data_IF_425028599974
#
_entry.id   IF_425028599974
#
_cell.length_a   1.000
_cell.length_b   1.000
_cell.length_c   1.000
_cell.angle_alpha   90.00
_cell.angle_beta   90.00
_cell.angle_gamma   90.00
#
_symmetry.space_group_name_H-M   'P 1'
#
loop_
_entity.id
_entity.type
_entity.pdbx_description
1 polymer ?
#
# COMPACT_ATOMS: atom_id res chain seq x y z
N UNK A 1 0.41 11.78 -6.86
CA UNK A 1 -0.02 12.19 -6.08
C UNK A 1 -0.85 13.49 -5.82
N UNK A 2 -1.68 14.41 -5.60
CA UNK A 2 -2.13 15.75 -5.61
C UNK A 2 -0.91 16.61 -4.80
N UNK A 3 -0.27 18.15 -5.22
CA UNK A 3 0.62 18.45 -4.16
C UNK A 3 -0.21 18.67 -2.89
N UNK A 4 0.66 19.26 -1.83
CA UNK A 4 0.32 19.81 -1.12
C UNK A 4 -0.66 21.37 -1.15
N UNK A 5 0.29 22.30 -1.64
CA UNK A 5 -0.81 23.79 -2.38
C UNK A 5 -1.60 23.22 -2.92
N UNK A 6 -1.78 22.10 -4.24
CA UNK A 6 -3.25 22.27 -4.91
C UNK A 6 -4.33 21.46 -3.67
N UNK A 7 -4.00 20.98 -2.81
CA UNK A 7 -4.88 19.97 -1.58
C UNK A 7 -5.01 21.57 -1.03
N UNK A 8 -4.34 22.46 -0.16
CA UNK A 8 -5.30 23.86 0.49
C UNK A 8 -5.93 24.55 -0.38
N UNK A 9 -5.36 24.67 -2.16
CA UNK A 9 -6.47 25.76 -2.43
C UNK A 9 -7.99 24.68 -2.75
N UNK A 10 -7.92 23.47 -2.88
CA UNK A 10 -9.02 22.75 -2.92
C UNK A 10 -9.49 23.14 -1.94
N UNK A 11 -8.82 22.83 -0.28
CA UNK A 11 -9.89 22.58 0.88
C UNK A 11 -10.17 24.56 1.16
N UNK A 12 -9.48 25.17 0.56
CA UNK A 12 -9.97 26.81 1.26
C UNK A 12 -11.58 26.69 0.70
N UNK A 13 -11.18 26.61 -0.67
CA UNK A 13 -13.26 26.81 -0.96
C UNK A 13 -14.10 25.59 -0.67
N UNK A 14 -13.93 24.17 -0.24
CA UNK A 14 -14.87 23.51 0.31
C UNK A 14 -15.69 23.92 1.18
N UNK A 15 -15.30 24.46 2.12
CA UNK A 15 -16.50 24.72 3.12
C UNK A 15 -17.71 25.81 2.61
N UNK A 16 -17.18 26.46 1.93
CA UNK A 16 -18.54 27.54 1.40
C UNK A 16 -19.17 26.79 0.29
N UNK A 17 -18.53 25.72 -0.94
CA UNK A 17 -19.30 25.23 -1.53
C UNK A 17 -20.34 23.84 -0.96
N UNK A 18 -19.75 23.42 0.19
CA UNK A 18 -20.40 22.44 1.33
C UNK A 18 -22.19 23.26 1.99
N UNK A 19 -21.47 24.21 2.48
CA UNK A 19 -22.64 25.05 2.80
C UNK A 19 -23.78 25.77 1.77
N UNK A 20 -22.83 26.03 0.45
CA UNK A 20 -24.32 26.64 -0.67
C UNK A 20 -25.06 25.54 -0.74
N UNK A 21 -24.14 24.11 -0.89
CA UNK A 21 -25.08 22.79 -1.76
C UNK A 21 -26.35 22.49 -0.40
N UNK A 22 -25.65 22.67 0.41
CA UNK A 22 -26.51 22.22 2.02
C UNK A 22 -27.88 23.15 1.64
N UNK A 23 -27.67 24.22 1.45
CA UNK A 23 -28.92 25.30 1.90
C UNK A 23 -29.70 24.91 0.63
N UNK A 24 -29.09 24.94 -0.71
CA UNK A 24 -29.44 24.68 -1.98
C UNK A 24 -30.22 23.48 -1.90
N UNK A 25 -29.63 22.55 -1.79
CA UNK A 25 -29.98 20.98 -2.39
C UNK A 25 -30.78 20.43 -0.65
N UNK A 26 -30.73 21.28 0.27
CA UNK A 26 -31.53 20.67 1.79
C UNK A 26 -31.14 19.34 2.21
N UNK A 27 -29.29 18.98 1.96
CA UNK A 27 -28.89 17.71 2.20
C UNK A 27 -27.69 17.89 3.26
N UNK A 28 -27.74 16.86 3.96
CA UNK A 28 -26.93 17.16 5.21
C UNK A 28 -25.08 17.43 4.89
N UNK A 29 -24.59 17.51 5.68
CA UNK A 29 -22.72 17.76 5.61
C UNK A 29 -22.39 17.08 4.48
N UNK A 30 -22.46 15.54 5.06
CA UNK A 30 -21.19 14.64 4.81
C UNK A 30 -22.17 14.15 3.34
N UNK A 31 -23.82 14.22 3.07
CA UNK A 31 -23.98 14.12 1.56
C UNK A 31 -23.14 15.05 0.59
N UNK A 32 -23.63 16.60 1.24
CA UNK A 32 -22.42 17.60 0.50
C UNK A 32 -21.58 17.49 0.31
N UNK A 33 -20.30 17.34 1.33
CA UNK A 33 -18.91 16.81 1.40
C UNK A 33 -18.83 15.82 0.06
N UNK A 34 -18.97 14.39 0.44
CA UNK A 34 -18.97 13.52 -0.71
C UNK A 34 -19.27 13.86 -1.61
N UNK A 35 -20.66 14.35 -2.27
CA UNK A 35 -20.77 15.29 -3.62
C UNK A 35 -19.81 15.73 -4.41
N UNK A 36 -19.27 16.93 -3.55
CA UNK A 36 -18.43 17.59 -4.03
C UNK A 36 -17.33 17.17 -4.27
N UNK A 37 -16.92 15.96 -3.13
CA UNK A 37 -14.92 15.87 -3.43
C UNK A 37 -15.13 14.73 -4.35
N UNK A 38 -16.34 13.93 -5.21
CA UNK A 38 -15.99 13.38 -6.16
C UNK A 38 -16.44 13.62 -7.13
N UNK A 39 -17.35 14.43 -7.51
CA UNK A 39 -17.15 15.43 -8.57
C UNK A 39 -15.93 16.44 -8.65
N UNK A 40 -15.18 16.50 -8.41
CA UNK A 40 -13.84 17.46 -8.98
C UNK A 40 -13.09 16.74 -10.04
N UNK A 41 -12.49 17.62 -10.57
CA UNK A 41 -12.21 17.52 -12.05
C UNK A 41 -10.85 17.71 -12.18
N UNK A 42 -10.35 16.90 -13.16
CA UNK A 42 -8.24 17.37 -13.45
C UNK A 42 -7.83 16.67 -12.25
N UNK A 43 -6.90 17.02 -12.18
CA UNK A 43 -5.82 16.33 -10.40
C UNK A 43 -6.27 16.62 -9.26
N UNK A 44 -7.44 17.11 -8.96
CA UNK A 44 -8.44 17.02 -7.89
C UNK A 44 -9.02 16.14 -8.32
N UNK A 45 -9.24 15.06 -9.03
CA UNK A 45 -10.49 14.04 -8.96
C UNK A 45 -9.87 12.66 -8.07
N UNK A 46 -10.83 12.52 -7.46
CA UNK A 46 -10.41 11.09 -7.34
C UNK A 46 -10.03 9.95 -8.09
N UNK A 47 -9.24 9.02 -7.90
CA UNK A 47 -9.20 8.15 -8.72
C UNK A 47 -10.36 6.67 -8.74
N UNK A 48 -10.49 5.99 -10.08
CA UNK A 48 -11.01 5.29 -9.90
C UNK A 48 -10.36 4.14 -9.29
N UNK A 49 -10.91 3.03 -9.01
CA UNK A 49 -10.53 1.66 -8.74
C UNK A 49 -9.49 1.28 -9.53
N UNK A 50 -9.81 1.00 -10.46
CA UNK A 50 -8.76 0.94 -11.59
C UNK A 50 -7.95 1.62 -11.92
N UNK A 51 -7.77 2.82 -11.23
CA UNK A 51 -6.67 4.00 -11.70
C UNK A 51 -5.70 3.61 -10.24
N UNK A 52 -6.44 2.79 -9.34
CA UNK A 52 -5.77 2.81 -8.14
C UNK A 52 -5.08 1.55 -8.00
N UNK A 53 -5.58 0.62 -8.59
CA UNK A 53 -5.37 -0.70 -8.81
C UNK A 53 -3.72 -0.69 -9.54
N UNK A 54 -3.59 -0.14 -10.63
CA UNK A 54 -2.89 0.31 -11.83
C UNK A 54 -1.58 0.93 -10.75
N UNK A 55 -1.72 1.62 -10.33
CA UNK A 55 -0.71 2.40 -9.07
C UNK A 55 -0.36 1.35 -7.89
N UNK A 56 -1.00 1.01 -7.58
CA UNK A 56 -0.85 -0.03 -6.44
C UNK A 56 0.03 -1.08 -6.67
N UNK A 57 -0.19 -1.84 -7.71
CA UNK A 57 0.33 -2.98 -8.52
C UNK A 57 2.44 -2.46 -8.65
N UNK A 58 2.05 -1.36 -9.42
CA UNK A 58 2.97 -1.29 -10.49
C UNK A 58 4.23 0.36 -9.59
N UNK A 59 3.71 0.52 -8.15
CA UNK A 59 4.53 1.98 -7.62
C UNK A 59 5.85 1.17 -6.92
N UNK A 60 6.38 2.36 -7.52
CA UNK A 60 8.03 2.31 -6.67
C UNK A 60 7.47 3.17 -5.25
N UNK A 61 7.58 2.11 -3.83
CA UNK A 61 7.07 2.31 -2.96
C UNK A 61 8.05 2.86 -2.02
N UNK A 62 9.09 2.07 -2.09
CA UNK A 62 9.91 1.87 -1.26
C UNK A 62 11.35 3.33 -1.34
N UNK A 63 11.18 3.98 -2.88
CA UNK A 63 11.77 5.44 -2.73
C UNK A 63 10.98 6.11 -2.65
N UNK A 64 9.88 5.99 -1.97
CA UNK A 64 8.93 7.22 -2.14
C UNK A 64 8.87 7.90 -0.96
N UNK A 65 8.40 9.12 -0.32
CA UNK A 65 8.80 9.77 0.77
C UNK A 65 8.24 9.36 2.13
N UNK A 66 9.46 9.03 2.87
CA UNK A 66 9.35 8.12 3.85
C UNK A 66 7.65 8.09 4.77
N UNK A 67 7.26 9.09 4.93
CA UNK A 67 6.33 9.22 5.65
C UNK A 67 4.95 8.24 4.81
N UNK A 68 4.76 8.29 3.50
CA UNK A 68 3.82 7.70 2.52
C UNK A 68 4.30 5.85 2.94
N UNK A 69 5.35 5.33 2.83
CA UNK A 69 5.74 3.97 2.81
C UNK A 69 5.19 3.46 4.03
N UNK A 70 5.46 4.70 5.32
CA UNK A 70 5.36 3.95 6.35
C UNK A 70 3.27 4.21 7.09
N UNK A 71 3.13 4.49 6.43
CA UNK A 71 1.54 4.41 6.35
C UNK A 71 0.67 3.69 5.94
N UNK A 72 1.71 3.70 4.69
CA UNK A 72 0.84 2.49 3.66
C UNK A 72 1.04 1.06 4.52
N UNK A 73 2.27 0.90 5.06
CA UNK A 73 2.55 -0.46 5.41
C UNK A 73 1.87 -0.47 6.78
N UNK A 74 1.73 0.33 7.14
CA UNK A 74 1.21 0.43 8.92
C UNK A 74 -0.44 0.28 8.65
N UNK A 75 -1.21 0.51 7.74
CA UNK A 75 -2.58 0.88 7.62
C UNK A 75 -2.66 -0.69 6.78
N UNK A 76 -2.12 -1.40 5.84
CA UNK A 76 -2.04 -2.71 5.70
C UNK A 76 -1.68 -3.87 6.82
N UNK A 77 -1.20 -3.96 7.89
CA UNK A 77 -0.21 -4.52 8.90
C UNK A 77 -2.08 -4.19 9.80
N UNK A 78 -2.52 -3.19 10.01
CA UNK A 78 -3.36 -3.05 11.13
C UNK A 78 -4.66 -3.06 10.74
N UNK A 79 -4.81 -3.25 9.58
CA UNK A 79 -6.33 -3.32 8.82
C UNK A 79 -6.85 -4.73 9.42
N UNK A 80 -8.45 -4.33 10.31
CA UNK A 80 -8.99 -5.51 10.56
C UNK A 80 -8.04 -6.28 11.85
N UNK A 81 -7.31 -5.83 12.16
CA UNK A 81 -6.67 -6.03 13.70
C UNK A 81 -6.98 -5.78 14.91
N UNK A 82 -8.00 -6.63 15.71
CA UNK A 82 -8.02 -6.08 16.90
C UNK A 82 -6.88 -5.85 17.88
N UNK A 83 -5.83 -6.61 17.70
CA UNK A 83 -4.22 -5.88 18.34
C UNK A 83 -3.63 -5.57 17.84
N UNK A 84 -3.73 -4.45 17.33
CA UNK A 84 -2.94 -2.95 16.75
C UNK A 84 -1.66 -3.04 17.27
N UNK A 85 -0.32 -3.02 16.33
CA UNK A 85 0.93 -2.44 16.49
C UNK A 85 0.97 -1.44 15.81
N UNK A 86 1.95 -0.63 16.98
CA UNK A 86 2.63 0.70 16.60
C UNK A 86 3.60 0.60 15.42
N UNK A 87 3.26 0.19 14.18
CA UNK A 87 4.44 0.17 12.96
C UNK A 87 5.38 1.72 12.55
N UNK A 88 4.27 2.68 12.91
CA UNK A 88 4.93 3.85 13.51
C UNK A 88 5.86 3.69 14.16
N UNK A 89 6.30 3.97 15.05
CA UNK A 89 6.89 4.24 16.64
C UNK A 89 8.42 3.05 16.50
N UNK A 90 7.69 1.37 15.96
CA UNK A 90 8.51 0.38 15.72
C UNK A 90 9.45 0.80 14.82
N UNK A 91 9.27 1.31 13.75
CA UNK A 91 9.66 1.85 12.38
C UNK A 91 10.67 2.75 12.79
N UNK A 92 10.39 3.59 13.15
CA UNK A 92 11.36 5.19 13.69
C UNK A 92 12.26 4.85 15.04
N UNK A 93 11.81 3.57 16.06
CA UNK A 93 12.82 2.84 16.57
C UNK A 93 13.77 1.98 16.13
N UNK A 94 13.46 2.10 15.25
CA UNK A 94 14.23 0.13 14.64
C UNK A 94 13.88 -0.92 14.89
N UNK A 95 13.09 -1.21 15.94
CA UNK A 95 12.51 -2.74 16.06
C UNK A 95 11.38 -2.80 14.92
N UNK A 96 11.18 -2.78 14.16
CA UNK A 96 10.86 -3.19 12.49
C UNK A 96 11.10 -2.00 11.58
N UNK A 97 11.88 -3.18 10.28
CA UNK A 97 12.50 -2.15 9.22
C UNK A 97 11.63 -2.88 8.14
N UNK A 98 11.96 -2.30 6.94
CA UNK A 98 11.39 -2.24 5.54
C UNK A 98 11.97 -3.23 4.72
N UNK A 99 11.72 -4.28 4.43
CA UNK A 99 12.64 -5.87 4.05
C UNK A 99 11.73 -5.59 2.44
N UNK A 100 13.08 -6.40 1.73
CA UNK A 100 12.78 -6.69 0.70
C UNK A 100 12.55 -8.45 0.23
N UNK A 101 11.96 -8.70 0.39
CA UNK A 101 11.44 -10.15 0.34
C UNK A 101 12.79 -10.95 -0.79
N UNK A 102 12.54 -10.61 -2.22
CA UNK A 102 13.32 -10.87 -3.20
C UNK A 102 14.39 -9.10 -2.64
N UNK A 103 15.71 -9.75 -2.40
CA UNK A 103 16.98 -8.69 -1.95
C UNK A 103 16.90 -7.84 -2.89
N UNK A 104 18.00 -6.26 -2.38
CA UNK A 104 18.02 -5.64 -3.25
C UNK A 104 19.72 -6.14 -4.46
N UNK A 105 19.95 -7.10 -3.70
CA UNK A 105 21.32 -7.69 -4.64
C UNK A 105 20.93 -9.05 -4.71
N UNK A 106 20.79 -9.21 -6.40
CA UNK A 106 20.29 -11.07 -6.03
C UNK A 106 21.92 -11.34 -6.29
N UNK A 107 21.90 -12.69 -5.52
CA UNK A 107 22.91 -13.66 -5.72
C UNK A 107 22.27 -14.77 -6.75
N UNK A 108 23.05 -16.14 -6.92
CA UNK A 108 22.62 -17.19 -7.95
C UNK A 108 21.40 -17.75 -7.62
N UNK A 109 21.57 -18.24 -6.51
CA UNK A 109 19.95 -18.64 -6.01
C UNK A 109 18.96 -18.38 -6.34
N UNK A 110 18.90 -16.69 -6.51
CA UNK A 110 17.91 -15.53 -6.52
C UNK A 110 17.64 -15.56 -8.05
N UNK A 111 18.49 -15.50 -8.79
CA UNK A 111 18.63 -15.62 -10.31
C UNK A 111 18.28 -16.75 -10.58
N UNK A 112 18.38 -17.62 -10.02
CA UNK A 112 18.02 -19.11 -10.58
C UNK A 112 16.75 -19.08 -10.38
N UNK A 113 16.17 -18.86 -9.18
CA UNK A 113 14.67 -18.98 -8.79
C UNK A 113 13.78 -17.88 -9.60
N UNK A 114 14.15 -16.93 -10.18
CA UNK A 114 13.60 -15.47 -10.91
C UNK A 114 13.57 -16.38 -12.68
N UNK A 115 14.48 -16.86 -12.85
CA UNK A 115 14.70 -17.76 -14.25
C UNK A 115 15.49 -16.65 -15.15
N UNK A 116 15.53 -16.65 -16.48
CA UNK A 116 16.01 -16.09 -17.29
C UNK A 116 15.89 -14.29 -17.26
N UNK A 117 14.40 -14.47 -17.11
CA UNK A 117 13.94 -12.63 -17.20
C UNK A 117 14.52 -12.02 -15.48
N UNK A 118 15.31 -12.69 -14.94
CA UNK A 118 15.83 -12.03 -13.55
C UNK A 118 15.71 -10.51 -13.61
N UNK A 119 16.69 -10.32 -14.06
CA UNK A 119 17.28 -8.78 -13.94
C UNK A 119 16.16 -7.74 -14.53
N UNK A 120 14.90 -8.29 -15.64
CA UNK A 120 13.67 -7.30 -16.03
C UNK A 120 12.71 -7.42 -14.71
N UNK A 121 12.73 -8.91 -13.49
CA UNK A 121 11.64 -8.79 -12.54
C UNK A 121 12.64 -8.13 -11.65
N UNK A 122 13.55 -8.03 -11.48
CA UNK A 122 14.31 -7.20 -10.48
C UNK A 122 13.82 -6.05 -10.56
N UNK A 123 14.34 -5.71 -11.80
CA UNK A 123 13.72 -3.79 -11.92
C UNK A 123 12.76 -3.39 -11.57
N UNK A 124 11.31 -4.34 -11.86
CA UNK A 124 10.28 -3.89 -11.94
C UNK A 124 9.14 -4.39 -10.77
N UNK A 125 10.05 -5.15 -10.22
CA UNK A 125 9.55 -5.98 -8.40
C UNK A 125 10.20 -5.52 -7.65
N UNK A 126 11.12 -5.14 -7.44
CA UNK A 126 11.85 -4.85 -6.14
C UNK A 126 11.26 -4.00 -5.23
N UNK A 127 11.05 -2.70 -5.44
CA UNK A 127 10.21 -1.59 -4.44
C UNK A 127 8.94 -1.80 -4.80
N UNK A 128 7.78 -2.31 -5.17
CA UNK A 128 6.71 -2.83 -5.07
C UNK A 128 5.93 -3.39 -3.82
N UNK A 129 4.81 -2.82 -3.52
CA UNK A 129 4.05 -3.66 -2.37
C UNK A 129 3.98 -5.21 -2.30
N UNK A 130 3.88 -5.68 -3.90
CA UNK A 130 4.71 -7.40 -4.01
C UNK A 130 5.40 -7.89 -3.19
N UNK A 131 6.83 -6.87 -2.87
CA UNK A 131 8.06 -7.16 -2.93
C UNK A 131 8.71 -6.85 -1.71
N UNK A 132 7.74 -5.61 -1.05
CA UNK A 132 7.75 -5.18 0.35
C UNK A 132 7.09 -5.70 1.75
N UNK A 133 7.76 -6.03 2.48
CA UNK A 133 7.18 -6.12 4.05
C UNK A 133 7.59 -5.74 5.28
N UNK A 134 7.26 -6.08 6.48
CA UNK A 134 8.30 -5.63 7.65
C UNK A 134 8.85 -6.99 8.21
N UNK A 135 9.83 -6.50 9.08
CA UNK A 135 10.55 -7.37 10.06
C UNK A 135 11.35 -6.44 11.13
N UNK A 136 11.59 -7.03 12.00
CA UNK A 136 12.35 -7.12 13.21
C UNK A 136 13.63 -7.80 13.10
N UNK A 137 13.93 -8.46 12.16
CA UNK A 137 15.08 -9.47 11.72
C UNK A 137 15.85 -8.56 10.11
N UNK A 138 15.92 -8.12 10.14
CA UNK A 138 16.36 -7.38 8.47
C UNK A 138 17.87 -8.27 8.06
N UNK A 139 19.11 -7.92 9.35
CA UNK A 139 20.24 -8.37 9.42
C UNK A 139 20.35 -9.61 9.32
N UNK A 140 19.07 -10.18 9.74
CA UNK A 140 19.48 -11.73 9.38
C UNK A 140 19.41 -12.43 8.21
N UNK A 141 18.14 -12.05 6.87
CA UNK A 141 17.48 -12.00 6.00
C UNK A 141 18.73 -11.74 5.02
N UNK A 142 19.10 -10.46 4.86
CA UNK A 142 20.03 -10.20 4.19
C UNK A 142 20.30 -11.16 2.54
N UNK A 143 20.84 -11.41 2.21
CA UNK A 143 20.86 -12.70 0.28
C UNK A 143 20.18 -13.32 0.67
N UNK A 144 20.34 -14.13 2.14
CA UNK A 144 19.25 -15.62 1.72
C UNK A 144 18.34 -15.73 0.71
N UNK A 145 18.50 -16.78 0.56
CA UNK A 145 17.33 -17.65 -0.72
C UNK A 145 16.16 -17.18 0.30
N UNK A 146 14.84 -17.81 -0.63
CA UNK A 146 13.70 -17.52 0.23
C UNK A 146 13.19 -18.29 0.92
N UNK A 147 14.23 -19.74 0.93
CA UNK A 147 13.42 -20.93 1.48
C UNK A 147 14.08 -20.37 2.93
N UNK A 148 15.47 -20.00 2.90
CA UNK A 148 16.36 -19.98 4.03
C UNK A 148 15.22 -18.72 4.97
N UNK A 149 14.81 -17.58 4.02
CA UNK A 149 14.07 -16.97 4.76
C UNK A 149 12.90 -16.94 5.56
N UNK A 150 12.64 -18.36 4.77
CA UNK A 150 11.03 -18.40 5.71
C UNK A 150 11.56 -19.35 6.84
N UNK A 151 12.54 -20.09 6.92
CA UNK A 151 12.83 -21.30 7.69
C UNK A 151 14.29 -20.97 8.95
N UNK A 152 14.50 -19.96 8.77
CA UNK A 152 15.49 -19.61 9.78
C UNK A 152 14.58 -19.42 11.00
N UNK A 153 15.26 -19.27 12.56
CA UNK A 153 14.77 -18.85 13.23
C UNK A 153 14.44 -17.13 13.53
N UNK A 154 13.41 -17.14 14.01
CA UNK A 154 12.57 -16.02 13.49
C UNK A 154 12.17 -15.03 11.70
N UNK A 155 12.53 -16.30 11.63
CA UNK A 155 11.89 -16.05 9.71
C UNK A 155 10.06 -16.22 9.24
N UNK A 156 10.19 -16.07 7.53
CA UNK A 156 8.74 -15.45 7.72
C UNK A 156 8.22 -16.69 8.45
N UNK A 157 7.75 -17.64 8.50
CA UNK A 157 7.27 -18.97 9.05
C UNK A 157 6.71 -18.72 10.41
N UNK A 158 7.97 -17.71 11.29
CA UNK A 158 7.58 -17.73 12.51
C UNK A 158 7.10 -16.07 12.83
N UNK A 159 6.61 -15.18 11.92
CA UNK A 159 5.98 -14.12 11.84
C UNK A 159 5.03 -13.71 11.94
N UNK A 160 4.62 -13.18 13.20
CA UNK A 160 2.78 -12.71 13.52
C UNK A 160 2.92 -11.25 12.98
N UNK A 161 3.57 -10.68 12.01
CA UNK A 161 2.96 -9.76 11.13
C UNK A 161 2.19 -10.06 10.02
N UNK A 162 0.90 -9.74 9.60
CA UNK A 162 -0.44 -9.43 8.79
C UNK A 162 0.81 -9.88 7.43
N UNK A 163 1.16 -8.43 7.28
CA UNK A 163 2.04 -8.81 5.78
C UNK A 163 2.81 -9.89 5.49
N UNK A 164 3.34 -11.15 6.44
CA UNK A 164 4.37 -12.29 6.13
C UNK A 164 3.07 -13.34 6.01
N UNK A 165 1.99 -13.46 6.89
CA UNK A 165 0.90 -14.40 6.07
C UNK A 165 1.23 -14.86 4.72
N UNK A 166 0.60 -13.81 4.02
CA UNK A 166 1.04 -14.47 2.66
C UNK A 166 2.70 -14.84 2.20
N UNK A 167 3.40 -14.55 2.65
CA UNK A 167 4.76 -14.76 2.46
C UNK A 167 5.09 -15.81 2.86
N UNK A 168 5.09 -16.61 4.47
CA UNK A 168 4.67 -17.81 4.52
C UNK A 168 4.83 -18.87 4.57
N UNK A 169 3.39 -19.13 3.47
CA UNK A 169 2.57 -19.79 3.06
C UNK A 169 2.82 -20.40 1.82
N UNK A 170 3.85 -19.94 0.92
CA UNK A 170 4.79 -19.61 -0.13
C UNK A 170 5.90 -20.81 -0.02
N UNK A 171 6.29 -21.42 -1.26
CA UNK A 171 7.21 -22.34 -1.27
C UNK A 171 8.23 -21.82 -2.21
N UNK A 172 8.29 -20.91 -3.17
CA UNK A 172 9.20 -19.86 -4.45
C UNK A 172 8.20 -18.68 -4.39
N UNK A 173 9.38 -17.56 -4.66
CA UNK A 173 9.32 -16.19 -4.80
C UNK A 173 9.92 -16.11 -6.30
N UNK A 174 8.76 -15.84 -6.51
CA UNK A 174 8.61 -15.28 -8.16
C UNK A 174 7.89 -14.05 -8.68
N UNK A 175 8.06 -13.70 -9.78
CA UNK A 175 7.20 -12.69 -10.65
C UNK A 175 5.72 -13.30 -10.07
N UNK A 176 5.45 -14.28 -10.12
CA UNK A 176 3.70 -14.55 -10.34
C UNK A 176 3.31 -14.66 -8.94
N UNK A 177 4.23 -15.24 -7.93
CA UNK A 177 3.90 -14.81 -6.34
C UNK A 177 4.12 -13.62 -5.86
N UNK A 178 4.99 -12.61 -6.92
CA UNK A 178 4.65 -11.19 -5.66
C UNK A 178 3.43 -10.75 -6.69
N UNK A 179 3.09 -10.77 -7.85
CA UNK A 179 1.53 -10.57 -8.35
C UNK A 179 0.50 -10.94 -7.71
N UNK A 180 0.87 -12.11 -7.05
CA UNK A 180 -0.81 -12.50 -6.28
C UNK A 180 -0.68 -11.96 -5.42
N UNK A 181 0.14 -11.65 -4.36
CA UNK A 181 0.60 -10.78 -3.36
C UNK A 181 0.14 -9.68 -3.05
N UNK A 182 0.68 -9.05 -4.68
CA UNK A 182 0.35 -7.58 -4.73
C UNK A 182 -1.04 -7.16 -4.79
N UNK A 183 -2.09 -8.11 -5.72
CA UNK A 183 -3.57 -8.26 -5.71
C UNK A 183 -3.75 -8.37 -4.01
N UNK A 184 -3.63 -9.72 -3.81
CA UNK A 184 -4.11 -9.74 -2.22
C UNK A 184 -3.88 -8.54 -1.11
N UNK A 185 -2.59 -7.90 -1.13
CA UNK A 185 -2.74 -6.54 -0.69
C UNK A 185 -3.43 -5.80 -0.83
N UNK A 186 -4.21 -5.62 -2.61
CA UNK A 186 -4.82 -4.44 -2.91
C UNK A 186 -6.34 -4.70 -2.62
N UNK A 187 -6.87 -6.08 -2.50
CA UNK A 187 -7.94 -6.48 -1.78
C UNK A 187 -7.98 -5.51 -0.93
N UNK A 188 -7.05 -5.45 0.23
CA UNK A 188 -6.97 -5.07 1.91
C UNK A 188 -7.23 -3.60 1.44
N UNK A 189 -6.11 -3.42 0.45
CA UNK A 189 -6.42 -1.42 0.31
C UNK A 189 -7.73 -1.17 -0.47
N UNK A 190 -8.41 -2.05 -1.23
CA UNK A 190 -9.78 -1.27 -1.28
C UNK A 190 -10.38 -1.05 -0.32
N UNK A 191 -10.38 -1.94 0.76
CA UNK A 191 -11.52 -1.95 1.88
C UNK A 191 -10.97 -0.62 2.96
N UNK A 192 -9.45 -0.55 3.03
CA UNK A 192 -8.90 0.99 3.64
C UNK A 192 -9.25 2.18 3.01
N UNK A 193 -8.96 2.17 2.04
CA UNK A 193 -9.25 3.29 1.54
C UNK A 193 -10.20 3.14 0.47
N UNK A 194 -11.41 2.92 0.47
CA UNK A 194 -12.68 2.51 0.00
C UNK A 194 -13.23 3.93 -0.68
N UNK A 195 -13.53 4.24 -1.64
CA UNK A 195 -14.14 5.31 -2.81
C UNK A 195 -15.37 5.51 -2.28
N UNK A 196 -15.68 6.80 -1.72
CA UNK A 196 -16.88 7.42 -0.91
C UNK A 196 -18.11 6.72 -1.65
N UNK A 197 -19.15 6.18 -1.07
CA UNK A 197 -20.53 6.03 -1.70
C UNK A 197 -20.98 7.48 -1.79
N UNK A 198 -21.72 8.11 -3.06
CA UNK A 198 -22.68 8.80 -2.83
C UNK A 198 -23.82 8.30 -3.77
N UNK A 199 -24.99 8.22 -2.97
CA UNK A 199 -26.47 8.03 -3.46
C UNK A 199 -27.08 9.68 -4.06
N UNK A 200 -26.20 10.82 -3.59
CA UNK A 200 -27.45 12.35 -4.24
C UNK A 200 -26.93 12.23 -5.35
N UNK A 201 -27.82 12.33 -6.57
CA UNK A 201 -28.13 12.74 -7.73
C UNK A 201 -28.63 13.81 -7.55
N UNK A 202 -27.73 15.42 -8.28
CA UNK A 202 -28.71 16.72 -8.46
C UNK A 202 -30.00 16.48 -8.77
N UNK A 203 -30.62 17.12 -8.40
CA UNK A 203 -32.41 17.23 -9.96
C UNK A 203 -31.78 18.38 -10.10
N UNK A 204 -32.16 18.28 -11.31
CA UNK A 204 -31.73 19.62 -12.79
C UNK A 204 -32.61 20.43 -12.46
#
# INVERSE_FOLDING_TARGET
GIDSGSLNKMFAFMGKNIKDMMSKEKVSYLVAFKYILLNKVGHYRFPRDNEFEEKFLSKDVYNSKSNYKKYFLAELENYDNKEKIDVYGQLDSGELTIEHIMPQTLNEPWKNELGENYSKIHEEYLHTFGNLTLTGYNSKYSNLSFKEKCSIEKGFNESRLYLNKFVSQQTCWTKDTMEERAHVLFERALKIWKLPDSSFTKTN
#
